data_IF_699604899606
#
_entry.id   IF_699604899606
#
_cell.length_a   1.000
_cell.length_b   1.000
_cell.length_c   1.000
_cell.angle_alpha   90.00
_cell.angle_beta   90.00
_cell.angle_gamma   90.00
#
_symmetry.space_group_name_H-M   'P 1'
#
loop_
_entity.id
_entity.type
_entity.pdbx_description
1 polymer ?
#
# COMPACT_ATOMS: atom_id res chain seq x y z
N UNK A 1 2.05 7.45 -1.30
CA UNK A 1 2.89 8.33 -0.30
C UNK A 1 3.60 8.74 -1.28
N UNK A 2 4.43 9.99 -0.57
CA UNK A 2 6.09 10.39 -0.57
C UNK A 2 6.67 9.94 0.67
N UNK A 3 7.36 9.02 0.64
CA UNK A 3 8.08 9.03 1.88
C UNK A 3 9.12 9.76 2.05
N UNK A 4 9.54 10.40 3.18
CA UNK A 4 10.34 11.13 3.78
C UNK A 4 11.07 10.88 4.60
N UNK A 5 10.95 9.56 5.76
CA UNK A 5 12.45 9.17 6.37
C UNK A 5 11.83 7.80 6.87
N UNK A 6 12.61 7.18 7.44
CA UNK A 6 12.31 5.34 8.03
C UNK A 6 11.49 5.66 9.39
N UNK A 7 10.66 4.61 8.73
CA UNK A 7 8.88 4.80 9.98
C UNK A 7 7.91 5.75 9.45
N UNK A 8 8.07 6.57 8.47
CA UNK A 8 6.80 7.60 7.88
C UNK A 8 5.55 6.89 7.82
N UNK A 9 5.58 5.24 7.37
CA UNK A 9 4.70 4.51 6.82
C UNK A 9 3.68 4.23 7.95
N UNK A 10 4.30 4.34 9.69
CA UNK A 10 3.83 3.88 10.56
C UNK A 10 2.80 5.27 11.26
N UNK A 11 3.42 6.43 11.00
CA UNK A 11 2.64 7.71 11.12
C UNK A 11 1.43 8.09 10.79
N UNK A 12 1.72 7.48 8.85
CA UNK A 12 0.09 7.59 7.64
C UNK A 12 -0.74 6.23 8.65
N UNK A 13 -0.55 5.58 9.29
CA UNK A 13 -1.29 4.93 9.64
C UNK A 13 -2.10 5.23 10.69
N UNK A 14 -1.01 5.62 12.07
CA UNK A 14 -1.86 6.14 13.22
C UNK A 14 -2.49 7.15 12.84
N UNK A 15 -2.13 7.99 11.97
CA UNK A 15 -3.18 9.04 11.19
C UNK A 15 -4.16 8.77 11.06
N UNK A 16 -4.32 8.09 9.95
CA UNK A 16 -5.77 6.93 9.39
C UNK A 16 -6.56 6.95 10.65
N UNK A 17 -6.04 5.67 11.66
CA UNK A 17 -7.39 5.35 12.08
C UNK A 17 -7.12 6.36 13.48
N UNK A 18 -7.07 7.51 13.87
CA UNK A 18 -7.22 8.61 14.73
C UNK A 18 -7.74 9.57 13.96
N UNK A 19 -7.15 10.41 13.14
CA UNK A 19 -7.55 11.36 12.39
C UNK A 19 -9.35 11.98 12.35
N UNK A 20 -9.71 10.71 11.21
CA UNK A 20 -11.06 11.21 10.71
C UNK A 20 -11.83 9.90 11.58
N UNK A 21 -13.11 9.99 12.29
CA UNK A 21 -13.89 9.12 12.96
C UNK A 21 -14.30 8.16 11.53
N UNK A 22 -14.42 8.41 10.28
CA UNK A 22 -14.82 7.40 8.99
C UNK A 22 -14.28 6.06 9.07
N UNK A 23 -12.71 6.59 9.58
CA UNK A 23 -11.84 6.14 9.13
C UNK A 23 -11.51 4.73 10.52
N UNK A 24 -11.83 5.34 11.57
CA UNK A 24 -11.66 4.45 12.96
C UNK A 24 -11.95 3.44 13.07
N UNK A 25 -12.69 2.59 12.26
CA UNK A 25 -13.10 1.41 11.87
C UNK A 25 -12.36 0.16 11.01
N UNK A 26 -11.23 1.42 10.35
CA UNK A 26 -10.88 0.88 8.93
C UNK A 26 -9.60 -0.34 9.98
N UNK A 27 -9.86 -1.99 9.36
CA UNK A 27 -8.97 -3.08 10.16
C UNK A 27 -8.12 -3.12 9.51
N UNK A 28 -8.20 -2.83 8.22
CA UNK A 28 -6.82 -3.27 7.42
C UNK A 28 -6.30 -2.07 6.80
N UNK A 29 -4.96 -0.82 6.86
CA UNK A 29 -3.94 -0.84 5.98
C UNK A 29 -3.10 -0.94 4.73
N UNK A 30 -3.19 -0.50 4.23
CA UNK A 30 -2.15 -0.76 3.28
C UNK A 30 -0.95 0.43 3.40
N UNK A 31 0.19 0.95 3.08
CA UNK A 31 0.95 2.48 2.87
C UNK A 31 2.11 1.49 1.73
N UNK A 32 1.40 2.69 0.60
CA UNK A 32 2.61 2.23 -0.49
C UNK A 32 3.07 3.69 -0.71
N UNK A 33 4.14 3.42 -1.36
CA UNK A 33 4.33 5.02 -2.34
C UNK A 33 4.17 5.59 -3.43
N UNK A 34 4.11 6.23 -3.72
CA UNK A 34 3.42 7.38 -4.96
C UNK A 34 3.71 7.18 -6.48
N UNK A 35 4.62 5.70 -6.70
CA UNK A 35 4.76 4.73 -8.05
C UNK A 35 3.56 3.73 -7.67
N UNK A 36 2.30 3.50 -6.88
CA UNK A 36 1.89 2.57 -6.99
C UNK A 36 0.22 3.19 -6.92
N UNK A 37 -0.14 2.62 -8.03
CA UNK A 37 -1.83 3.01 -7.85
C UNK A 37 -2.71 2.21 -6.95
N UNK A 38 -3.05 2.83 -6.07
CA UNK A 38 -4.29 2.16 -4.84
C UNK A 38 -5.13 1.61 -5.23
N UNK A 39 -5.51 2.30 -6.56
CA UNK A 39 -6.90 1.67 -7.13
C UNK A 39 -6.73 0.36 -8.00
N UNK A 40 -5.54 -0.20 -8.04
CA UNK A 40 -5.22 -1.48 -9.17
C UNK A 40 -4.63 -2.34 -8.44
N UNK A 41 -5.54 -3.47 -7.80
CA UNK A 41 -4.92 -4.62 -7.33
C UNK A 41 -3.76 -4.92 -7.92
N UNK A 42 -3.53 -5.20 -8.90
CA UNK A 42 -2.15 -5.67 -9.40
C UNK A 42 -0.98 -5.01 -8.60
N UNK A 43 -1.15 -3.88 -8.99
CA UNK A 43 0.13 -2.56 -8.69
C UNK A 43 0.05 -3.08 -7.12
N UNK A 44 -0.86 -2.80 -5.99
CA UNK A 44 -0.90 -3.14 -4.68
C UNK A 44 -0.36 -4.16 -3.94
N UNK A 45 -0.86 -5.68 -4.78
CA UNK A 45 -0.11 -6.49 -4.75
C UNK A 45 1.54 -6.86 -4.47
N UNK A 46 1.80 -6.10 -5.84
CA UNK A 46 3.27 -5.99 -6.39
C UNK A 46 3.67 -5.86 -5.35
N UNK A 47 3.52 -3.99 -4.66
CA UNK A 47 4.30 -3.60 -3.85
C UNK A 47 4.57 -4.13 -2.27
N UNK A 48 2.86 -5.14 -2.13
CA UNK A 48 2.99 -6.33 -0.77
C UNK A 48 4.37 -7.10 -1.07
N UNK A 49 4.25 -7.82 -1.85
CA UNK A 49 4.73 -9.07 -2.36
C UNK A 49 6.06 -8.56 -2.50
N UNK A 50 6.63 -7.25 -2.70
CA UNK A 50 8.27 -7.22 -3.24
C UNK A 50 8.64 -6.35 -2.49
N UNK A 51 8.23 -5.45 -1.55
CA UNK A 51 8.54 -4.60 -0.75
C UNK A 51 8.41 -4.76 0.70
N UNK A 52 7.63 -6.15 1.02
CA UNK A 52 7.50 -6.51 2.52
C UNK A 52 8.05 -7.75 3.02
N UNK A 53 9.02 -7.72 3.89
CA UNK A 53 8.80 -8.73 5.50
C UNK A 53 7.98 -8.95 6.05
N UNK A 54 7.00 -9.89 6.33
CA UNK A 54 5.64 -10.02 6.87
C UNK A 54 5.98 -9.41 8.44
N UNK A 55 6.91 -9.99 8.68
CA UNK A 55 6.86 -9.95 10.50
C UNK A 55 7.97 -8.18 11.08
N UNK A 56 8.70 -7.99 9.69
CA UNK A 56 9.24 -6.60 10.43
C UNK A 56 8.18 -5.57 9.88
N UNK A 57 7.38 -5.46 8.92
CA UNK A 57 6.37 -4.30 7.85
C UNK A 57 5.04 -4.13 8.39
N UNK A 58 4.49 -5.84 9.41
CA UNK A 58 3.34 -5.98 9.73
C UNK A 58 3.01 -5.14 11.01
N UNK A 59 2.51 -3.87 11.76
CA UNK A 59 2.03 -3.29 12.24
C UNK A 59 0.55 -3.89 13.20
N UNK A 60 0.16 -4.65 14.57
CA UNK A 60 -0.70 -5.04 14.75
C UNK A 60 -1.36 -4.32 15.94
N UNK A 61 -2.01 -3.30 16.19
CA UNK A 61 -2.66 -3.03 17.61
C UNK A 61 -4.29 -4.00 17.65
N UNK A 62 -4.15 -4.43 19.17
CA UNK A 62 -5.09 -5.13 19.36
C UNK A 62 -5.86 -4.06 20.31
N UNK A 63 -7.31 -4.71 20.69
CA UNK A 63 -7.98 -4.04 21.62
C UNK A 63 -8.31 -2.41 21.45
N UNK A 64 -8.59 -2.58 20.06
CA UNK A 64 -9.50 -1.18 19.50
C UNK A 64 -10.66 -1.22 18.93
N UNK A 65 -11.35 -0.19 19.26
CA UNK A 65 -13.19 0.14 18.59
C UNK A 65 -12.64 -0.96 17.29
N UNK A 66 -13.67 -1.37 17.51
CA UNK A 66 -14.12 -2.09 15.88
C UNK A 66 -15.92 -2.07 15.90
N UNK A 67 -16.58 -1.51 14.63
CA UNK A 67 -17.80 -1.94 14.16
C UNK A 67 -18.68 -3.39 14.83
N UNK A 68 -19.63 -2.84 15.87
CA UNK A 68 -20.57 -4.32 16.77
C UNK A 68 -21.12 -4.93 15.41
N UNK A 69 -21.24 -4.74 14.65
CA UNK A 69 -21.60 -5.84 13.64
C UNK A 69 -20.58 -6.70 13.07
N UNK A 70 -19.26 -6.28 13.42
CA UNK A 70 -18.53 -7.00 12.70
C UNK A 70 -17.83 -8.63 13.45
N UNK A 71 -18.90 -9.59 13.01
CA UNK A 71 -18.87 -10.70 13.92
C UNK A 71 -17.29 -11.39 13.46
N UNK A 72 -16.49 -10.97 12.90
CA UNK A 72 -15.02 -11.35 12.69
C UNK A 72 -13.73 -10.73 13.83
N UNK A 73 -14.53 -9.86 14.50
CA UNK A 73 -13.85 -9.56 15.88
C UNK A 73 -14.29 -10.41 17.07
N UNK A 74 -13.25 -10.56 18.12
CA UNK A 74 -13.71 -11.88 18.74
C UNK A 74 -14.25 -11.54 20.51
N UNK A 75 -14.78 -10.21 20.25
CA UNK A 75 -16.00 -9.53 21.10
C UNK A 75 -16.39 -8.13 20.49
N UNK A 76 -17.50 -8.10 20.48
CA UNK A 76 -18.59 -7.16 19.89
C UNK A 76 -18.04 -5.82 20.36
N UNK A 77 -17.96 -4.82 18.90
CA UNK A 77 -17.42 -3.71 19.47
C UNK A 77 -15.76 -3.61 19.85
N UNK A 78 -14.96 -4.98 19.58
CA UNK A 78 -13.44 -4.49 20.45
C UNK A 78 -12.79 -5.58 19.27
N UNK A 79 -11.58 -5.17 18.99
CA UNK A 79 -11.07 -6.25 17.67
C UNK A 79 -9.90 -5.78 17.92
N UNK A 80 -8.80 -6.27 16.94
CA UNK A 80 -7.78 -5.74 16.37
C UNK A 80 -7.34 -4.98 14.88
N UNK A 81 -6.42 -4.34 14.54
CA UNK A 81 -6.16 -3.57 13.41
C UNK A 81 -4.84 -4.27 12.87
N UNK A 82 -4.29 -4.22 11.46
CA UNK A 82 -3.99 -4.09 11.08
C UNK A 82 -2.97 -3.44 9.76
N UNK A 83 -1.71 -2.75 10.35
CA UNK A 83 -1.23 -1.58 9.19
C UNK A 83 0.03 -3.10 8.59
N UNK A 84 -0.15 -2.52 7.26
CA UNK A 84 0.66 -2.98 6.15
C UNK A 84 1.99 -2.05 5.45
N UNK A 85 3.09 -2.12 6.17
CA UNK A 85 4.01 -0.79 4.98
C UNK A 85 4.53 -2.05 3.92
N UNK A 86 4.16 -1.44 2.78
CA UNK A 86 4.45 -1.92 1.56
C UNK A 86 5.23 -1.31 1.29
N UNK A 87 6.03 0.12 1.75
CA UNK A 87 6.91 1.23 1.39
C UNK A 87 8.32 0.58 0.41
N UNK A 88 8.98 1.84 -0.39
CA UNK A 88 10.62 0.94 -0.21
C UNK A 88 11.27 1.32 0.93
N UNK A 89 12.04 0.25 1.36
CA UNK A 89 12.82 0.44 2.79
C UNK A 89 14.15 0.85 2.91
N UNK A 90 14.28 1.83 3.60
CA UNK A 90 15.55 2.93 3.53
C UNK A 90 16.40 2.29 4.55
N UNK A 91 17.72 3.16 4.49
CA UNK A 91 18.80 2.53 5.51
C UNK A 91 18.19 3.09 6.60
N UNK A 92 18.60 1.90 8.02
CA UNK A 92 17.86 2.22 9.45
C UNK A 92 16.50 1.18 9.12
N UNK A 93 15.88 0.45 8.09
CA UNK A 93 14.87 -0.12 7.71
C UNK A 93 15.00 -1.30 7.30
N UNK A 94 15.91 -1.60 7.19
CA UNK A 94 17.04 -2.64 6.41
C UNK A 94 18.20 -2.31 6.23
N UNK A 95 19.19 -3.39 6.33
CA UNK A 95 20.67 -3.47 6.41
C UNK A 95 20.58 -3.68 4.34
N UNK A 96 19.67 -4.07 3.77
CA UNK A 96 20.02 -4.86 2.84
C UNK A 96 20.13 -3.84 1.36
N UNK A 97 20.55 -3.95 0.81
CA UNK A 97 20.55 -3.42 -0.68
C UNK A 97 19.25 -3.58 -1.67
N UNK A 98 18.73 -2.63 -1.83
CA UNK A 98 16.85 -1.91 -2.16
C UNK A 98 17.22 -2.41 -3.69
N UNK A 99 16.14 -2.74 -4.18
CA UNK A 99 15.96 -2.95 -5.59
C UNK A 99 15.52 -1.90 -5.77
N UNK A 100 15.88 -1.61 -7.46
CA UNK A 100 15.53 -0.12 -8.22
C UNK A 100 14.36 -0.77 -9.06
N UNK A 101 13.01 -0.13 -9.51
CA UNK A 101 12.00 -0.24 -10.14
C UNK A 101 12.37 -0.48 -11.29
N UNK A 102 11.84 -0.65 -12.25
CA UNK A 102 11.94 -1.21 -14.10
C UNK A 102 10.99 0.03 -14.17
N UNK A 103 11.45 0.88 -14.82
CA UNK A 103 10.80 1.85 -15.42
C UNK A 103 11.22 1.98 -17.00
N UNK A 104 9.68 2.20 -17.66
CA UNK A 104 10.22 2.43 -19.42
C UNK A 104 10.21 3.57 -19.54
N UNK A 105 11.45 3.84 -20.68
CA UNK A 105 11.91 4.66 -21.02
C UNK A 105 10.83 5.89 -22.18
N UNK A 106 11.21 7.04 -21.25
CA UNK A 106 9.51 8.03 -21.92
C UNK A 106 9.89 8.20 -23.11
N UNK A 107 10.93 8.60 -23.92
CA UNK A 107 10.77 8.59 -25.69
C UNK A 107 10.57 7.53 -25.98
N UNK A 108 10.58 6.11 -25.51
CA UNK A 108 10.19 5.07 -25.57
C UNK A 108 8.01 4.85 -25.86
N UNK A 109 7.72 5.29 -24.13
CA UNK A 109 6.62 5.96 -23.83
C UNK A 109 5.39 6.46 -25.12
N UNK A 110 5.90 7.38 -25.54
CA UNK A 110 5.41 8.69 -25.93
C UNK A 110 5.25 8.28 -27.19
N UNK A 111 5.85 7.46 -28.26
CA UNK A 111 6.18 7.22 -29.70
C UNK A 111 4.93 5.81 -29.62
N UNK A 112 5.32 5.15 -28.55
CA UNK A 112 3.81 4.01 -28.62
C UNK A 112 2.85 4.59 -28.54
N UNK A 113 2.13 5.50 -27.67
CA UNK A 113 1.13 6.13 -27.39
C UNK A 113 0.59 6.35 -28.66
N UNK A 114 1.78 7.51 -29.36
CA UNK A 114 1.49 8.23 -30.34
C UNK A 114 0.81 6.88 -31.57
N UNK A 115 1.07 6.08 -30.99
CA UNK A 115 0.82 5.15 -32.71
C UNK A 115 -0.24 3.90 -32.13
N UNK A 116 -0.61 3.91 -30.85
CA UNK A 116 -1.54 3.19 -30.14
C UNK A 116 -2.97 2.84 -30.66
N UNK A 117 -3.47 3.63 -31.29
CA UNK A 117 -4.79 3.80 -32.33
C UNK A 117 -4.61 2.97 -33.68
N UNK A 118 -3.46 3.60 -34.51
CA UNK A 118 -3.16 2.45 -35.44
C UNK A 118 -2.60 1.43 -35.77
N UNK A 119 -2.25 0.90 -34.52
CA UNK A 119 -2.24 -0.45 -34.26
C UNK A 119 -3.56 -1.40 -34.01
N UNK A 120 -4.45 -0.92 -33.62
CA UNK A 120 -5.57 -1.76 -33.68
C UNK A 120 -5.70 -2.56 -32.67
N UNK A 121 -5.30 -2.46 -31.30
CA UNK A 121 -5.28 -3.20 -30.87
C UNK A 121 -5.96 -2.84 -29.76
N UNK A 122 -7.56 -3.99 -28.98
CA UNK A 122 -7.98 -3.67 -28.12
C UNK A 122 -7.80 -4.72 -26.93
N UNK A 123 -7.31 -3.87 -25.45
CA UNK A 123 -7.12 -4.30 -24.61
C UNK A 123 -8.73 -4.74 -23.67
N UNK A 124 -8.88 -6.05 -23.34
CA UNK A 124 -9.92 -6.15 -22.79
C UNK A 124 -10.03 -6.27 -21.44
N UNK A 125 -10.67 -5.58 -20.75
CA UNK A 125 -11.01 -5.51 -19.72
C UNK A 125 -9.48 -4.79 -18.67
N UNK A 126 -9.06 -3.15 -19.23
CA UNK A 126 -8.94 -1.86 -18.51
C UNK A 126 -9.93 -1.37 -18.83
#
# INVERSE_FOLDING_TARGET
>A
MRKEYPGHAKRVMFGVWSFLRQFMYTKFIIVTDDDIDARSWEDVIWAMTTRMDPARDCTIVDSTPIDYLDFASPVAGLGSKIGMDATHKWEGETDREWGRTIEMDSSTRARIDDMWDSLGIELRGR
#
